data_IF_832828999042
#
_entry.id   IF_832828999042
#
_cell.length_a   1.000
_cell.length_b   1.000
_cell.length_c   1.000
_cell.angle_alpha   90.00
_cell.angle_beta   90.00
_cell.angle_gamma   90.00
#
_symmetry.space_group_name_H-M   'P 1'
#
loop_
_entity.id
_entity.type
_entity.pdbx_description
1 polymer ?
#
# COMPACT_ATOMS: atom_id res chain seq x y z
N UNK A 1 -20.60 83.27 -8.80
CA UNK A 1 -19.09 82.21 -9.25
C UNK A 1 -18.62 81.63 -8.04
N UNK A 2 -19.48 80.40 -8.49
CA UNK A 2 -19.35 78.99 -7.56
C UNK A 2 -17.94 78.08 -8.42
N UNK A 3 -17.40 77.93 -7.57
CA UNK A 3 -15.83 76.60 -8.19
C UNK A 3 -16.75 75.73 -7.53
N UNK A 4 -16.52 74.56 -8.53
CA UNK A 4 -16.65 73.05 -8.23
C UNK A 4 -15.18 72.85 -7.68
N UNK A 5 -15.45 72.00 -6.50
CA UNK A 5 -14.14 70.93 -6.24
C UNK A 5 -14.63 69.92 -6.73
N UNK A 6 -13.68 69.16 -7.80
CA UNK A 6 -13.90 68.26 -8.58
C UNK A 6 -12.74 67.17 -7.54
N UNK A 7 -13.05 65.88 -8.00
CA UNK A 7 -12.86 64.31 -6.70
C UNK A 7 -11.29 63.59 -7.00
N UNK A 8 -10.86 64.32 -5.83
CA UNK A 8 -9.42 63.46 -5.32
C UNK A 8 -9.55 62.56 -5.37
N UNK A 9 -10.74 62.14 -4.27
CA UNK A 9 -10.82 61.31 -3.02
C UNK A 9 -11.19 59.76 -3.75
N UNK A 10 -11.64 60.37 -5.30
CA UNK A 10 -11.90 58.69 -6.08
C UNK A 10 -10.51 57.84 -6.51
N UNK A 11 -9.88 58.05 -6.51
CA UNK A 11 -8.56 58.02 -7.58
C UNK A 11 -7.57 57.02 -6.38
N UNK A 12 -8.02 57.21 -4.93
CA UNK A 12 -6.66 56.54 -3.88
C UNK A 12 -7.59 55.85 -3.28
N UNK A 13 -8.96 55.28 -3.79
CA UNK A 13 -9.71 54.27 -3.02
C UNK A 13 -9.24 52.79 -4.50
N UNK A 14 -9.42 53.16 -5.26
CA UNK A 14 -8.92 52.00 -6.86
C UNK A 14 -7.80 51.59 -6.51
N UNK A 15 -6.25 52.01 -5.99
CA UNK A 15 -5.28 51.97 -6.39
C UNK A 15 -5.16 50.93 -4.62
N UNK A 16 -5.67 51.52 -3.66
CA UNK A 16 -6.02 50.21 -2.58
C UNK A 16 -5.89 48.97 -2.58
N UNK A 17 -6.59 48.80 -3.38
CA UNK A 17 -7.74 47.27 -3.92
C UNK A 17 -7.25 46.72 -4.62
N UNK A 18 -6.41 46.89 -5.30
CA UNK A 18 -5.26 46.22 -6.11
C UNK A 18 -4.01 45.82 -5.33
N UNK A 19 -3.71 46.15 -4.53
CA UNK A 19 -2.48 45.30 -3.68
C UNK A 19 -2.91 44.08 -2.77
N UNK A 20 -4.32 43.43 -2.80
CA UNK A 20 -4.51 42.03 -1.95
C UNK A 20 -4.54 41.11 -2.40
N UNK A 21 -4.32 40.96 -3.51
CA UNK A 21 -3.60 39.76 -4.59
C UNK A 21 -2.76 39.15 -4.22
N UNK A 22 -2.04 38.53 -2.91
CA UNK A 22 -1.07 38.32 -2.94
C UNK A 22 -1.67 36.26 -3.10
N UNK A 23 -1.61 36.39 -4.09
CA UNK A 23 -2.24 34.65 -5.12
C UNK A 23 -1.16 33.77 -4.10
N UNK A 24 -1.89 32.93 -3.53
CA UNK A 24 -0.92 32.14 -3.26
C UNK A 24 -0.67 30.99 -4.52
N UNK A 25 0.90 30.65 -4.28
CA UNK A 25 1.12 29.66 -5.76
C UNK A 25 1.02 28.42 -4.88
N UNK A 26 0.58 27.81 -5.46
CA UNK A 26 0.93 26.38 -5.11
C UNK A 26 1.90 25.92 -6.11
N UNK A 27 3.39 25.45 -5.25
CA UNK A 27 4.60 24.79 -5.81
C UNK A 27 4.38 23.00 -5.44
N UNK A 28 4.58 22.61 -6.82
CA UNK A 28 4.99 20.80 -6.15
C UNK A 28 6.48 20.87 -5.89
N UNK A 29 6.03 20.27 -4.64
CA UNK A 29 7.89 19.63 -5.19
C UNK A 29 7.97 18.16 -4.48
N UNK A 30 8.97 17.50 -5.14
CA UNK A 30 9.29 15.99 -5.33
C UNK A 30 10.35 15.71 -3.97
N UNK A 31 10.15 15.25 -3.06
CA UNK A 31 10.96 15.06 -1.78
C UNK A 31 11.43 13.23 -1.89
N UNK A 32 12.93 12.74 -1.85
CA UNK A 32 13.06 12.06 -2.12
C UNK A 32 12.96 11.31 -0.98
N UNK A 33 12.72 10.16 -0.67
CA UNK A 33 12.33 9.22 0.65
C UNK A 33 13.34 7.96 0.50
N UNK A 34 14.63 7.83 1.19
CA UNK A 34 15.42 7.30 0.78
C UNK A 34 15.06 5.62 1.07
N UNK A 35 15.46 4.66 0.80
CA UNK A 35 14.92 3.08 1.12
C UNK A 35 15.17 2.89 2.10
N UNK A 36 14.28 2.04 3.05
CA UNK A 36 14.12 1.59 4.60
C UNK A 36 15.27 0.41 4.72
N UNK A 37 15.68 0.16 3.72
CA UNK A 37 17.06 -1.05 4.12
C UNK A 37 17.97 -0.57 3.02
N UNK A 38 19.20 -0.46 3.72
CA UNK A 38 20.48 -0.37 3.22
C UNK A 38 21.06 -1.43 2.52
N UNK A 39 20.49 -1.69 0.90
CA UNK A 39 20.87 -2.45 -0.11
C UNK A 39 22.48 -2.65 -0.46
N UNK A 40 23.29 -1.41 -0.07
CA UNK A 40 24.61 -1.40 -0.80
C UNK A 40 25.60 -2.55 -0.47
N UNK A 41 25.58 -3.43 -1.45
CA UNK A 41 26.83 -4.33 -1.29
C UNK A 41 25.76 -5.55 -1.51
N UNK A 42 23.84 -5.54 -1.56
CA UNK A 42 23.57 -6.57 -1.49
C UNK A 42 22.38 -6.88 -2.53
N UNK A 43 22.83 -7.15 -3.71
CA UNK A 43 22.24 -7.51 -5.05
C UNK A 43 21.56 -8.08 -5.05
N UNK A 44 21.98 -9.58 -4.94
CA UNK A 44 21.25 -10.91 -4.96
C UNK A 44 20.34 -11.46 -3.71
N UNK A 45 18.95 -10.88 -4.26
CA UNK A 45 17.99 -11.17 -3.06
C UNK A 45 17.19 -12.35 -3.37
N UNK A 46 16.91 -13.08 -2.41
CA UNK A 46 15.95 -14.07 -2.61
C UNK A 46 14.66 -14.59 -2.06
N UNK A 47 13.71 -14.95 -2.24
CA UNK A 47 12.27 -14.96 -1.64
C UNK A 47 12.31 -16.00 -1.39
N UNK A 48 12.15 -16.32 0.02
CA UNK A 48 11.65 -17.54 0.95
C UNK A 48 10.34 -17.68 1.44
N UNK A 49 9.70 -18.62 1.37
CA UNK A 49 8.37 -18.66 1.63
C UNK A 49 7.80 -17.77 2.90
N UNK A 50 6.65 -17.55 2.73
CA UNK A 50 5.89 -16.64 4.06
C UNK A 50 5.24 -17.69 4.25
N UNK A 51 4.55 -17.12 5.34
CA UNK A 51 4.04 -17.86 6.93
C UNK A 51 2.45 -17.68 6.30
N UNK A 52 1.49 -18.01 5.66
CA UNK A 52 -0.19 -17.54 5.43
C UNK A 52 -0.33 -17.79 6.75
N UNK A 53 -1.24 -16.59 7.41
CA UNK A 53 -1.88 -16.47 8.43
C UNK A 53 -3.11 -17.32 8.79
N UNK A 54 -3.91 -17.02 7.45
CA UNK A 54 -5.27 -18.15 7.38
C UNK A 54 -5.35 -19.46 7.56
N UNK A 55 -3.86 -20.25 7.46
CA UNK A 55 -3.52 -21.26 7.86
C UNK A 55 -3.36 -21.39 9.02
N UNK A 56 -3.08 -20.70 9.94
CA UNK A 56 -2.44 -20.54 11.28
C UNK A 56 -3.77 -20.37 12.34
N UNK A 57 -4.92 -19.87 11.54
CA UNK A 57 -6.17 -19.68 12.57
C UNK A 57 -7.02 -21.27 12.80
N UNK A 58 -7.47 -21.48 13.15
CA UNK A 58 -8.20 -22.73 13.57
C UNK A 58 -9.99 -22.25 13.27
N UNK A 59 -10.24 -21.49 12.97
CA UNK A 59 -11.04 -20.36 12.96
C UNK A 59 -12.19 -21.39 11.50
N UNK A 60 -13.08 -22.10 12.19
CA UNK A 60 -13.86 -22.67 10.68
C UNK A 60 -14.59 -21.72 9.88
N UNK A 61 -14.07 -20.47 9.56
CA UNK A 61 -14.23 -19.28 9.01
C UNK A 61 -13.21 -18.91 8.27
N UNK A 62 -12.36 -19.99 7.52
CA UNK A 62 -11.19 -19.77 6.87
C UNK A 62 -11.41 -19.80 5.69
N UNK A 63 -10.84 -18.87 5.25
CA UNK A 63 -11.15 -18.27 3.81
C UNK A 63 -11.19 -19.51 2.67
N UNK A 64 -12.33 -19.23 1.29
CA UNK A 64 -12.70 -20.07 0.28
C UNK A 64 -11.36 -20.25 -0.50
N UNK A 65 -10.56 -20.12 -0.18
CA UNK A 65 -9.31 -20.13 -1.27
C UNK A 65 -8.60 -21.42 -1.28
N UNK A 66 -9.78 -22.60 -1.77
CA UNK A 66 -8.97 -23.78 -1.64
C UNK A 66 -7.63 -23.49 -2.87
N UNK A 67 -7.97 -23.11 -3.90
CA UNK A 67 -7.09 -23.20 -4.99
C UNK A 67 -5.88 -22.16 -5.29
N UNK A 68 -6.08 -20.82 -4.35
CA UNK A 68 -5.32 -19.74 -4.20
C UNK A 68 -4.05 -20.31 -3.51
N UNK A 69 -2.70 -19.95 -3.86
CA UNK A 69 -1.66 -20.45 -3.27
C UNK A 69 -1.41 -18.57 -2.99
N UNK A 70 -1.46 -18.45 -2.25
CA UNK A 70 -1.10 -17.10 -1.32
C UNK A 70 0.18 -16.25 -1.26
N UNK A 71 0.82 -17.75 -0.83
CA UNK A 71 2.11 -17.13 -0.61
C UNK A 71 3.34 -17.76 -2.10
N UNK A 72 2.76 -18.38 -3.08
CA UNK A 72 3.29 -18.57 -4.43
C UNK A 72 3.03 -17.29 -4.88
N UNK A 73 1.74 -16.70 -4.85
CA UNK A 73 0.90 -15.81 -5.75
C UNK A 73 2.00 -14.42 -5.17
N UNK A 74 1.82 -13.84 -4.10
CA UNK A 74 2.97 -12.84 -3.26
C UNK A 74 4.33 -12.86 -4.02
N UNK A 75 5.11 -13.65 -3.54
CA UNK A 75 6.51 -13.85 -3.99
C UNK A 75 6.42 -13.88 -5.48
N UNK A 76 5.76 -14.59 -6.06
CA UNK A 76 5.86 -14.57 -7.58
C UNK A 76 5.53 -12.67 -8.15
N UNK A 77 4.66 -12.15 -7.47
CA UNK A 77 4.44 -10.75 -7.72
C UNK A 77 6.09 -10.21 -7.56
N UNK A 78 5.99 -9.99 -6.13
CA UNK A 78 6.85 -9.10 -5.49
C UNK A 78 8.38 -9.74 -6.20
N UNK A 79 8.58 -10.84 -6.46
CA UNK A 79 10.08 -11.13 -7.54
C UNK A 79 10.10 -10.41 -8.89
N UNK A 80 8.69 -10.38 -9.50
CA UNK A 80 8.70 -9.78 -10.72
C UNK A 80 8.68 -7.98 -10.72
N UNK A 81 8.22 -7.80 -9.78
CA UNK A 81 8.27 -5.98 -9.46
C UNK A 81 9.73 -5.75 -8.94
N UNK A 82 10.64 -6.12 -8.08
CA UNK A 82 11.22 -6.12 -7.79
C UNK A 82 12.57 -6.22 -8.83
N UNK A 83 12.65 -7.22 -9.47
CA UNK A 83 13.53 -7.34 -10.67
C UNK A 83 13.23 -6.45 -11.69
N UNK A 84 12.15 -5.96 -11.97
CA UNK A 84 11.57 -4.76 -13.03
C UNK A 84 12.03 -3.32 -12.36
N UNK A 85 11.63 -3.06 -11.33
CA UNK A 85 11.84 -1.80 -10.61
C UNK A 85 13.61 -1.34 -9.97
N UNK A 86 14.00 -2.50 -9.70
CA UNK A 86 15.42 -2.34 -8.75
C UNK A 86 16.77 -3.21 -9.77
N UNK A 87 17.93 -2.86 -9.31
CA UNK A 87 18.94 -3.52 -9.86
C UNK A 87 19.72 -4.94 -9.73
N UNK A 88 18.45 -5.46 -8.62
CA UNK A 88 18.80 -6.44 -8.07
C UNK A 88 18.67 -7.88 -8.92
N UNK A 89 19.20 -8.45 -8.64
CA UNK A 89 19.05 -9.95 -9.12
C UNK A 89 18.15 -10.81 -8.34
N UNK A 90 17.23 -11.64 -8.70
CA UNK A 90 16.36 -12.34 -8.10
C UNK A 90 17.18 -13.51 -8.19
N UNK A 91 17.42 -14.71 -7.01
CA UNK A 91 17.99 -15.41 -7.32
C UNK A 91 16.82 -16.47 -6.69
N UNK A 92 16.83 -17.60 -7.42
CA UNK A 92 15.81 -18.63 -7.21
C UNK A 92 15.74 -19.68 -5.94
N UNK A 93 15.12 -19.71 -4.68
CA UNK A 93 14.79 -20.48 -4.15
C UNK A 93 14.79 -21.62 -4.09
N UNK A 94 15.60 -22.34 -3.11
CA UNK A 94 15.42 -24.24 -3.78
C UNK A 94 14.08 -24.62 -3.04
N UNK A 95 13.57 -25.30 -3.72
CA UNK A 95 12.01 -25.84 -3.54
C UNK A 95 11.67 -26.78 -2.40
N UNK A 96 13.01 -27.30 -1.77
CA UNK A 96 13.20 -28.08 -0.33
C UNK A 96 12.64 -27.87 1.01
N UNK A 97 13.16 -26.19 1.12
CA UNK A 97 13.17 -25.23 1.53
C UNK A 97 12.21 -25.05 2.43
N UNK A 98 11.73 -25.69 3.63
CA UNK A 98 10.64 -25.47 4.44
C UNK A 98 11.25 -24.84 5.83
N UNK A 99 9.63 -23.81 6.16
CA UNK A 99 10.53 -22.95 7.71
C UNK A 99 10.54 -23.99 8.86
N UNK A 100 11.25 -22.94 8.84
CA UNK A 100 11.18 -24.33 10.56
C UNK A 100 10.54 -23.88 11.63
N UNK A 101 9.56 -22.90 11.68
CA UNK A 101 8.44 -22.51 12.50
C UNK A 101 7.66 -22.15 12.03
N UNK A 102 6.09 -22.06 12.08
CA UNK A 102 5.18 -20.99 11.98
C UNK A 102 4.92 -19.78 13.02
N UNK A 103 5.66 -19.83 13.85
CA UNK A 103 5.94 -18.74 14.66
C UNK A 103 6.72 -17.16 13.73
N UNK A 104 6.01 -16.17 13.54
CA UNK A 104 7.28 -15.61 12.84
C UNK A 104 8.18 -14.73 13.64
N UNK A 105 8.37 -14.41 15.00
CA UNK A 105 8.99 -14.05 16.22
C UNK A 105 9.98 -15.12 16.04
N UNK A 106 9.94 -16.15 16.26
CA UNK A 106 11.11 -17.40 15.98
C UNK A 106 11.37 -17.68 15.15
N UNK A 107 10.51 -16.94 13.60
CA UNK A 107 11.30 -17.16 12.20
C UNK A 107 12.38 -16.06 11.79
N UNK A 108 11.72 -15.49 12.72
CA UNK A 108 12.93 -13.74 12.25
C UNK A 108 14.36 -14.06 13.17
N UNK A 109 14.19 -14.79 14.11
CA UNK A 109 15.88 -15.42 15.00
C UNK A 109 16.21 -16.63 14.76
N UNK A 110 15.80 -17.18 13.62
CA UNK A 110 16.30 -18.67 13.46
C UNK A 110 17.53 -18.46 12.32
N UNK A 111 18.61 -17.79 13.39
CA UNK A 111 19.38 -17.29 12.74
C UNK A 111 20.57 -18.35 11.72
N UNK A 112 20.66 -19.35 12.51
CA UNK A 112 21.42 -20.82 11.50
C UNK A 112 21.06 -21.35 10.44
N UNK A 113 19.42 -21.57 10.65
CA UNK A 113 18.40 -21.64 9.27
C UNK A 113 18.82 -20.87 8.28
N UNK A 114 18.62 -19.14 8.66
CA UNK A 114 18.69 -18.64 7.93
C UNK A 114 20.18 -18.24 7.00
N UNK A 115 21.40 -18.59 7.53
CA UNK A 115 22.95 -18.60 7.29
C UNK A 115 22.79 -19.93 6.46
N UNK A 116 22.27 -20.75 7.00
CA UNK A 116 22.65 -22.31 6.11
C UNK A 116 21.72 -21.98 4.13
N UNK A 117 20.41 -21.53 4.40
CA UNK A 117 19.66 -20.95 3.38
C UNK A 117 20.56 -19.68 2.37
N UNK A 118 21.11 -19.02 3.10
CA UNK A 118 21.82 -18.02 1.96
C UNK A 118 22.97 -18.35 1.96
N UNK A 119 23.30 -19.39 2.25
CA UNK A 119 24.72 -20.32 1.78
C UNK A 119 24.63 -21.39 0.63
N UNK A 120 23.22 -21.44 0.91
CA UNK A 120 22.67 -22.67 -0.73
C UNK A 120 22.36 -21.79 -1.67
N UNK A 121 21.39 -20.53 -1.21
CA UNK A 121 21.21 -19.72 -2.39
C UNK A 121 22.00 -19.08 -2.92
N UNK A 122 23.00 -18.78 -2.05
CA UNK A 122 24.32 -17.17 -2.23
C UNK A 122 23.71 -15.67 -2.60
N UNK A 123 22.46 -15.79 -1.94
CA UNK A 123 21.86 -14.76 -1.95
C UNK A 123 22.10 -13.75 -0.72
N UNK A 124 22.76 -12.25 -0.76
CA UNK A 124 22.93 -11.39 -0.10
C UNK A 124 21.98 -11.22 0.93
N UNK A 125 20.63 -10.71 0.32
CA UNK A 125 19.60 -10.32 1.08
C UNK A 125 18.32 -11.95 0.81
N UNK A 126 17.43 -12.40 2.22
CA UNK A 126 16.40 -13.42 2.34
C UNK A 126 14.87 -12.66 2.70
N UNK A 127 14.11 -13.20 1.59
CA UNK A 127 12.74 -11.73 1.94
C UNK A 127 12.28 -13.04 2.54
N UNK A 128 11.19 -12.66 3.88
CA UNK A 128 10.32 -13.60 4.55
C UNK A 128 9.12 -13.18 5.00
N UNK A 129 8.63 -14.04 5.61
CA UNK A 129 7.23 -13.13 6.50
C UNK A 129 5.98 -13.98 6.85
N UNK A 130 4.76 -13.16 6.99
CA UNK A 130 3.16 -13.83 6.77
C UNK A 130 2.79 -12.52 5.67
N UNK A 131 1.99 -13.18 5.22
CA UNK A 131 0.74 -13.02 4.38
C UNK A 131 -0.66 -13.19 5.23
N UNK A 132 -1.32 -12.50 4.80
CA UNK A 132 -2.67 -12.37 5.10
C UNK A 132 -3.81 -11.97 4.07
N UNK A 133 -4.57 -12.56 3.63
CA UNK A 133 -5.75 -12.45 2.64
C UNK A 133 -7.10 -12.33 3.46
N UNK A 134 -7.84 -11.39 2.96
CA UNK A 134 -9.25 -11.70 3.67
C UNK A 134 -10.35 -10.88 3.04
N UNK A 135 -11.62 -11.68 2.43
CA UNK A 135 -12.90 -11.50 2.30
C UNK A 135 -13.73 -10.80 3.13
N UNK A 136 -14.49 -10.17 3.25
CA UNK A 136 -15.78 -9.98 3.82
C UNK A 136 -17.00 -9.61 2.96
N UNK A 137 -18.03 -9.97 2.84
CA UNK A 137 -19.02 -9.79 2.22
C UNK A 137 -19.79 -9.07 3.09
N UNK A 138 -20.27 -8.07 3.02
CA UNK A 138 -21.27 -7.08 3.59
C UNK A 138 -22.35 -6.73 3.12
N UNK A 139 -23.51 -6.68 3.58
CA UNK A 139 -24.98 -6.39 3.38
C UNK A 139 -25.09 -5.65 4.18
N UNK A 140 -26.04 -4.34 4.28
CA UNK A 140 -26.77 -3.37 5.03
C UNK A 140 -27.87 -2.60 4.15
N UNK A 141 -29.12 -1.78 4.77
CA UNK A 141 -29.84 -1.13 4.30
C UNK A 141 -28.83 0.49 4.27
N UNK A 142 -29.26 1.05 2.83
CA UNK A 142 -29.28 2.59 3.13
C UNK A 142 -30.59 2.76 2.94
N UNK A 143 -30.21 4.39 3.26
CA UNK A 143 -31.40 5.22 3.04
C UNK A 143 -31.23 6.03 1.72
N UNK A 144 -32.00 6.18 0.60
CA UNK A 144 -31.78 7.05 -0.67
C UNK A 144 -32.84 7.67 -0.48
N UNK A 145 -32.48 9.07 -0.48
CA UNK A 145 -34.64 10.23 -1.14
C UNK A 145 -34.35 9.90 -2.44
N UNK A 146 -35.35 9.77 -3.13
CA UNK A 146 -35.98 10.33 -4.32
C UNK A 146 -37.05 11.06 -4.65
N UNK A 147 -36.97 11.69 -5.86
CA UNK A 147 -38.41 12.55 -6.09
C UNK A 147 -39.48 11.73 -6.28
N UNK A 148 -40.34 11.96 -5.96
CA UNK A 148 -41.58 11.41 -6.12
C UNK A 148 -42.42 12.24 -7.91
N UNK A 149 -42.28 11.23 -8.87
CA UNK A 149 -42.38 11.89 -10.07
C UNK A 149 -44.02 12.02 -10.62
N UNK A 150 -44.95 12.04 -9.49
CA UNK A 150 -46.46 12.29 -9.04
C UNK A 150 -47.21 13.45 -8.60
N UNK A 151 -46.11 13.89 -7.38
CA UNK A 151 -46.78 14.97 -6.77
C UNK A 151 -45.30 16.06 -6.47
N UNK A 152 -43.82 15.76 -7.17
CA UNK A 152 -42.93 16.45 -6.77
C UNK A 152 -42.43 16.47 -5.45
N UNK A 153 -42.73 15.74 -4.19
CA UNK A 153 -42.25 15.55 -3.07
C UNK A 153 -41.00 14.65 -3.29
N UNK A 154 -40.56 14.75 -1.97
CA UNK A 154 -38.98 14.15 -1.41
C UNK A 154 -39.31 13.09 -0.63
N UNK A 155 -39.26 11.53 -0.98
CA UNK A 155 -39.69 10.45 -0.29
C UNK A 155 -38.12 9.79 -0.11
N UNK A 156 -38.31 8.74 1.17
CA UNK A 156 -37.24 8.01 1.58
C UNK A 156 -37.14 6.47 1.69
N UNK A 157 -36.48 5.80 0.72
CA UNK A 157 -36.63 4.50 0.57
C UNK A 157 -35.84 3.97 1.33
N UNK A 158 -35.36 2.25 2.08
CA UNK A 158 -34.16 1.95 2.18
C UNK A 158 -33.88 0.80 1.01
N UNK A 159 -33.10 0.95 0.69
CA UNK A 159 -31.95 -0.02 -0.65
C UNK A 159 -31.66 -0.60 0.15
N UNK A 160 -31.43 -2.23 -0.38
CA UNK A 160 -30.36 -2.81 -0.01
C UNK A 160 -28.77 -2.96 -0.51
N UNK A 161 -27.74 -2.56 0.19
CA UNK A 161 -26.47 -2.27 -0.44
C UNK A 161 -25.56 -3.81 0.25
N UNK A 162 -25.15 -4.16 -1.14
CA UNK A 162 -24.16 -5.19 -0.80
C UNK A 162 -22.62 -4.93 -1.43
N UNK A 163 -21.89 -4.89 -0.51
CA UNK A 163 -20.31 -4.61 -0.82
C UNK A 163 -19.30 -5.84 -0.61
N UNK A 164 -18.29 -6.01 -1.14
CA UNK A 164 -17.13 -6.92 -1.00
C UNK A 164 -16.00 -6.52 -0.63
N UNK A 165 -15.96 -6.65 0.75
CA UNK A 165 -14.35 -6.01 1.34
C UNK A 165 -13.22 -6.97 1.06
N UNK A 166 -11.99 -6.06 0.81
CA UNK A 166 -10.77 -6.93 0.10
C UNK A 166 -9.75 -6.23 1.62
N UNK A 167 -9.44 -7.10 2.47
CA UNK A 167 -8.18 -6.24 2.70
C UNK A 167 -7.27 -7.48 2.59
N UNK A 168 -5.59 -7.35 2.59
CA UNK A 168 -4.24 -8.06 1.98
C UNK A 168 -3.40 -7.52 3.62
N UNK A 169 -3.00 -8.08 3.91
CA UNK A 169 -1.76 -7.60 5.39
C UNK A 169 -0.56 -8.57 4.90
N UNK A 170 0.45 -8.05 5.11
CA UNK A 170 1.97 -8.75 4.91
C UNK A 170 2.79 -8.08 5.80
N UNK A 171 3.36 -8.53 6.56
CA UNK A 171 5.01 -8.73 7.03
C UNK A 171 5.72 -9.36 6.50
N UNK A 172 7.05 -8.30 6.13
CA UNK A 172 7.93 -8.55 5.52
C UNK A 172 9.12 -8.12 6.30
N UNK A 173 9.66 -9.54 6.38
CA UNK A 173 11.47 -9.68 7.13
C UNK A 173 12.19 -9.98 6.33
N UNK A 174 13.53 -8.64 6.41
CA UNK A 174 14.64 -9.16 5.71
C UNK A 174 15.50 -9.59 6.46
N UNK A 175 16.68 -10.45 6.18
CA UNK A 175 17.25 -11.23 6.60
C UNK A 175 18.68 -11.07 5.95
N UNK A 176 19.85 -10.65 6.28
CA UNK A 176 20.99 -11.05 5.78
C UNK A 176 21.26 -12.56 5.37
N UNK A 177 21.88 -12.64 4.18
CA UNK A 177 21.87 -13.95 3.83
C UNK A 177 23.48 -14.80 4.37
N UNK A 178 24.39 -14.06 4.53
CA UNK A 178 25.50 -14.13 4.69
C UNK A 178 25.69 -14.52 6.54
N UNK A 179 24.85 -13.53 7.20
CA UNK A 179 25.04 -14.18 8.73
C UNK A 179 23.70 -14.57 9.38
N UNK A 180 22.57 -14.91 8.72
CA UNK A 180 21.69 -15.21 9.42
C UNK A 180 20.60 -13.96 9.97
N UNK A 181 20.79 -12.80 10.19
CA UNK A 181 20.57 -11.86 11.07
C UNK A 181 19.27 -11.15 10.51
N UNK A 182 18.27 -11.03 11.36
CA UNK A 182 17.20 -10.09 10.92
C UNK A 182 17.72 -8.86 10.67
N UNK A 183 17.62 -8.17 9.50
CA UNK A 183 17.87 -6.58 9.26
C UNK A 183 16.89 -5.74 9.27
N UNK A 184 15.87 -5.80 9.09
CA UNK A 184 14.13 -5.38 8.89
C UNK A 184 13.11 -5.94 9.33
N UNK A 185 12.19 -5.49 9.49
CA UNK A 185 10.91 -6.15 9.66
C UNK A 185 9.74 -4.91 9.85
N UNK A 186 8.76 -4.75 8.81
CA UNK A 186 7.90 -3.85 9.08
C UNK A 186 6.24 -4.48 8.25
N UNK A 187 5.52 -4.32 8.52
CA UNK A 187 3.81 -4.51 8.28
C UNK A 187 3.47 -3.69 7.16
N UNK A 188 3.00 -3.92 6.28
CA UNK A 188 2.12 -3.33 5.18
C UNK A 188 0.51 -3.81 5.32
N UNK A 189 -0.27 -2.97 4.96
CA UNK A 189 -1.89 -2.95 4.77
C UNK A 189 -2.48 -2.28 3.88
N UNK A 190 -3.80 -3.21 2.94
CA UNK A 190 -4.15 -2.50 2.31
C UNK A 190 -5.91 -2.44 2.65
N UNK A 191 -6.41 -2.02 2.12
CA UNK A 191 -7.99 -2.53 2.33
C UNK A 191 -8.85 -1.90 1.08
N UNK A 192 -9.66 -2.55 0.63
CA UNK A 192 -10.36 -1.95 -0.71
C UNK A 192 -11.96 -2.84 -0.54
N UNK A 193 -12.86 -1.90 -1.08
CA UNK A 193 -14.19 -2.33 -1.09
C UNK A 193 -15.11 -1.96 -2.11
N UNK A 194 -15.78 -2.79 -2.75
CA UNK A 194 -16.26 -2.69 -3.71
C UNK A 194 -17.64 -2.84 -3.17
N UNK A 195 -18.49 -1.81 -4.22
CA UNK A 195 -20.14 -1.78 -4.07
C UNK A 195 -20.72 -2.71 -4.81
N UNK A 196 -20.39 -3.84 -4.42
CA UNK A 196 -20.71 -5.12 -5.50
C UNK A 196 -21.16 -6.38 -4.54
N UNK A 197 -21.81 -7.08 -4.91
CA UNK A 197 -21.72 -8.37 -3.78
C UNK A 197 -20.99 -9.84 -5.35
N UNK A 198 -20.16 -10.03 -4.25
CA UNK A 198 -19.38 -11.64 -5.03
C UNK A 198 -18.26 -11.07 -6.36
N UNK A 199 -17.56 -10.07 -5.64
CA UNK A 199 -16.27 -9.54 -6.98
C UNK A 199 -15.61 -10.97 -7.08
N UNK A 200 -14.83 -11.33 -7.95
CA UNK A 200 -13.47 -12.33 -7.75
C UNK A 200 -12.79 -12.04 -6.86
N UNK A 201 -12.36 -13.06 -6.09
CA UNK A 201 -10.94 -12.75 -5.46
C UNK A 201 -9.63 -12.34 -5.90
N UNK A 202 -9.82 -13.03 -6.83
CA UNK A 202 -7.81 -12.32 -7.47
C UNK A 202 -8.06 -11.15 -7.99
N UNK A 203 -9.07 -10.81 -8.53
CA UNK A 203 -9.07 -8.96 -9.00
C UNK A 203 -8.86 -8.72 -7.42
N UNK A 204 -9.61 -8.29 -5.91
CA UNK A 204 -9.01 -8.04 -5.09
C UNK A 204 -7.42 -8.15 -4.31
N UNK A 205 -6.93 -9.06 -4.77
CA UNK A 205 -5.99 -9.68 -4.71
C UNK A 205 -4.90 -8.80 -5.11
N UNK A 206 -4.91 -8.44 -6.38
CA UNK A 206 -4.57 -7.96 -7.28
C UNK A 206 -4.46 -6.48 -7.05
N UNK A 207 -5.61 -5.97 -6.71
CA UNK A 207 -5.38 -4.25 -6.47
C UNK A 207 -5.16 -4.31 -5.01
N UNK A 208 -5.10 -5.24 -4.44
CA UNK A 208 -4.65 -4.43 -3.14
C UNK A 208 -3.20 -4.86 -3.17
N UNK A 209 -2.40 -5.74 -3.90
CA UNK A 209 -0.95 -6.01 -4.53
C UNK A 209 -0.46 -4.33 -4.68
N UNK A 210 -1.06 -3.79 -5.74
CA UNK A 210 -1.23 -2.75 -6.80
C UNK A 210 -1.23 -1.82 -5.60
N UNK A 211 -1.84 -1.62 -4.77
CA UNK A 211 -1.49 -0.52 -3.85
C UNK A 211 -0.59 -0.13 -3.03
N UNK A 212 0.40 -1.41 -2.62
CA UNK A 212 1.35 -1.65 -1.64
C UNK A 212 2.20 -1.96 -2.36
N UNK A 213 2.75 -1.99 -3.58
CA UNK A 213 3.68 -1.95 -5.15
C UNK A 213 4.34 -1.02 -4.47
N UNK A 214 3.83 0.11 -4.39
CA UNK A 214 5.01 1.73 -3.92
C UNK A 214 5.88 1.27 -2.50
N UNK A 215 4.82 1.01 -1.52
CA UNK A 215 5.64 0.87 -0.55
C UNK A 215 6.51 -0.35 -0.13
N UNK A 216 6.12 -1.32 -0.73
CA UNK A 216 6.96 -2.42 -0.76
C UNK A 216 8.09 -2.42 -1.66
N UNK A 217 8.62 -1.67 -2.44
CA UNK A 217 9.42 -1.63 -3.43
C UNK A 217 10.38 -0.62 -2.59
N UNK A 218 9.28 0.70 -1.65
CA UNK A 218 10.28 1.48 -0.98
C UNK A 218 11.65 1.07 -0.08
N UNK A 219 11.20 -0.17 0.18
CA UNK A 219 12.40 -0.73 1.41
C UNK A 219 13.55 -0.44 0.37
N UNK A 220 13.52 -0.66 -0.54
CA UNK A 220 14.50 -0.99 -1.67
C UNK A 220 15.41 0.18 -2.51
N UNK A 221 14.85 0.41 -3.06
CA UNK A 221 14.36 1.92 -3.59
C UNK A 221 14.34 3.02 -2.80
N UNK A 222 14.85 4.31 -3.52
CA UNK A 222 14.92 5.89 -3.37
C UNK A 222 13.20 6.40 -3.97
N UNK A 223 11.79 6.69 -3.01
CA UNK A 223 11.09 7.06 -4.19
C UNK A 223 10.91 8.69 -4.04
N UNK A 224 10.02 9.16 -4.92
CA UNK A 224 9.34 10.30 -4.35
C UNK A 224 8.16 10.69 -3.94
N UNK A 225 7.80 11.51 -2.90
CA UNK A 225 6.76 12.46 -2.37
C UNK A 225 6.48 13.49 -3.04
N UNK A 226 4.89 13.27 -3.38
CA UNK A 226 4.82 15.06 -3.99
C UNK A 226 4.34 15.74 -2.78
N UNK A 227 4.57 16.96 -2.46
CA UNK A 227 4.09 17.65 -1.05
C UNK A 227 4.03 19.05 -2.04
N UNK A 228 2.59 19.35 -1.57
CA UNK A 228 2.09 21.03 -2.16
C UNK A 228 2.33 21.83 -0.93
N UNK A 229 3.01 22.51 -1.52
CA UNK A 229 3.64 23.85 -0.47
C UNK A 229 2.82 25.43 -0.89
N UNK A 230 2.59 26.58 -0.69
CA UNK A 230 2.16 27.19 -0.81
C UNK A 230 2.97 28.57 -0.33
N UNK A 231 3.06 29.40 -1.53
CA UNK A 231 4.20 30.61 -1.23
C UNK A 231 3.58 31.64 -1.53
N UNK A 232 3.59 32.47 -0.37
CA UNK A 232 2.67 33.55 -0.50
C UNK A 232 4.29 34.94 -1.02
N UNK A 233 3.98 35.37 -2.24
CA UNK A 233 4.15 36.38 -2.51
C UNK A 233 4.07 37.44 -2.21
#
# INVERSE_FOLDING_TARGET
>A
MRRAAAPAALVVAAVLASACSSGAKEVKLKLPLRPKLAVTGRERISLAPFLVASRLSDKKDAPRYKDLDLDAEFRRYLGKQLGKRTKMTIVTMPQDVRLPTQNLKELGEAVDFWRGVGGRTGADLLLTGVVDFRVENKSGYRSESYISAIDGRTYYRQVLVESTGFTFDVTVVAIDGHTGAKLFQENFRDTKEKSKARVDELVGLFENLFSLENQLLGLFVVREREANRYVFG
#
